data_IF_909698458089
#
_entry.id   IF_909698458089
#
_cell.length_a   1.000
_cell.length_b   1.000
_cell.length_c   1.000
_cell.angle_alpha   90.00
_cell.angle_beta   90.00
_cell.angle_gamma   90.00
#
_symmetry.space_group_name_H-M   'P 1'
#
loop_
_entity.id
_entity.type
_entity.pdbx_description
1 polymer ?
#
# COMPACT_ATOMS: atom_id res chain seq x y z
N UNK A 1 0.21 -6.59 -5.23
CA UNK A 1 -0.67 -6.06 -4.33
C UNK A 1 -2.07 -6.53 -4.81
N UNK A 2 -2.41 -7.17 -6.34
CA UNK A 2 -4.02 -7.62 -6.81
C UNK A 2 -4.16 -8.53 -6.00
N UNK A 3 -3.24 -9.98 -5.70
CA UNK A 3 -3.75 -10.98 -5.54
C UNK A 3 -3.50 -11.23 -3.98
N UNK A 4 -3.58 -9.90 -2.92
CA UNK A 4 -3.54 -9.72 -1.62
C UNK A 4 -5.11 -8.84 -1.81
N UNK A 5 -5.51 -8.81 -2.33
CA UNK A 5 -6.93 -7.41 -2.78
C UNK A 5 -7.59 -8.98 -2.79
N UNK A 6 -7.39 -9.29 -3.82
CA UNK A 6 -8.11 -10.45 -4.20
C UNK A 6 -9.39 -12.05 -3.12
N UNK A 7 -7.93 -12.30 -2.89
CA UNK A 7 -7.88 -13.41 -2.03
C UNK A 7 -7.73 -13.53 -0.54
N UNK A 8 -7.62 -11.84 0.00
CA UNK A 8 -7.51 -11.62 1.50
C UNK A 8 -8.59 -10.33 2.37
N UNK A 9 -8.26 -9.48 0.96
CA UNK A 9 -8.94 -8.46 1.79
C UNK A 9 -10.68 -8.46 1.07
N UNK A 10 -10.83 -8.63 0.14
CA UNK A 10 -12.46 -8.39 -0.93
C UNK A 10 -12.68 -9.57 -0.15
N UNK A 11 -12.62 -11.10 -0.25
CA UNK A 11 -13.81 -11.61 0.69
C UNK A 11 -14.28 -11.42 1.87
N UNK A 12 -12.90 -11.12 2.96
CA UNK A 12 -13.12 -10.24 4.40
C UNK A 12 -14.03 -9.44 4.83
N UNK A 13 -14.16 -8.07 3.84
CA UNK A 13 -15.07 -7.03 3.51
C UNK A 13 -16.21 -7.58 2.67
N UNK A 14 -16.36 -8.68 2.48
CA UNK A 14 -17.90 -9.13 1.64
C UNK A 14 -18.30 -9.86 3.36
N UNK A 15 -17.47 -10.80 3.58
CA UNK A 15 -18.17 -11.57 5.19
C UNK A 15 -18.48 -10.49 6.21
N UNK A 16 -18.42 -9.51 6.22
CA UNK A 16 -18.15 -8.25 7.30
C UNK A 16 -19.22 -7.27 6.79
N UNK A 17 -19.69 -6.69 5.24
CA UNK A 17 -20.68 -6.77 5.35
C UNK A 17 -22.35 -7.65 5.08
N UNK A 18 -22.13 -8.91 4.98
CA UNK A 18 -23.17 -10.11 5.34
C UNK A 18 -23.81 -9.75 6.79
N UNK A 19 -22.34 -9.88 7.86
CA UNK A 19 -22.65 -10.01 9.36
C UNK A 19 -23.39 -8.81 8.88
N UNK A 20 -23.16 -7.67 8.79
CA UNK A 20 -23.87 -6.24 9.21
C UNK A 20 -25.39 -6.21 8.44
N UNK A 21 -25.40 -6.91 7.20
CA UNK A 21 -26.94 -6.95 6.69
C UNK A 21 -27.53 -7.89 7.26
N UNK A 22 -27.04 -8.78 8.23
CA UNK A 22 -27.82 -9.72 8.84
C UNK A 22 -27.45 -9.21 11.00
N UNK A 23 -27.64 -8.05 11.22
CA UNK A 23 -27.19 -7.08 12.12
C UNK A 23 -26.53 -7.76 13.58
N UNK A 24 -25.49 -8.76 12.98
CA UNK A 24 -24.66 -9.14 13.51
C UNK A 24 -23.40 -8.47 13.57
N UNK A 25 -22.30 -8.62 14.81
CA UNK A 25 -21.19 -7.85 14.93
C UNK A 25 -20.18 -8.63 14.46
N UNK A 26 -19.24 -7.54 12.89
CA UNK A 26 -18.40 -8.47 12.47
C UNK A 26 -17.21 -8.91 13.90
N UNK A 27 -16.67 -10.05 12.65
CA UNK A 27 -15.47 -10.74 13.53
C UNK A 27 -14.27 -9.60 13.52
N UNK A 28 -14.02 -8.50 14.52
CA UNK A 28 -13.02 -7.90 15.17
C UNK A 28 -11.59 -8.28 14.82
N UNK A 29 -11.59 -9.70 14.15
CA UNK A 29 -9.86 -9.91 14.39
C UNK A 29 -9.95 -10.21 12.78
N UNK A 30 -10.70 -10.58 12.38
CA UNK A 30 -10.71 -10.19 10.60
C UNK A 30 -10.51 -8.85 10.17
N UNK A 31 -11.84 -7.95 10.40
CA UNK A 31 -10.78 -6.66 10.35
C UNK A 31 -9.77 -5.88 10.66
N UNK A 32 -9.42 -6.26 11.67
CA UNK A 32 -7.68 -6.13 12.04
C UNK A 32 -6.96 -6.93 10.99
N UNK A 33 -7.16 -7.73 10.61
CA UNK A 33 -6.58 -8.86 9.77
C UNK A 33 -6.19 -7.76 7.94
N UNK A 34 -7.38 -7.62 7.61
CA UNK A 34 -8.03 -6.78 6.65
C UNK A 34 -7.54 -5.39 6.96
N UNK A 35 -7.75 -4.48 7.61
CA UNK A 35 -6.66 -3.28 8.21
C UNK A 35 -5.46 -3.37 7.79
N UNK A 36 -4.70 -4.31 8.03
CA UNK A 36 -3.63 -4.50 8.70
C UNK A 36 -2.92 -4.18 6.71
N UNK A 37 -3.33 -5.56 6.16
CA UNK A 37 -2.84 -5.88 4.49
C UNK A 37 -3.82 -4.24 3.72
N UNK A 38 -4.16 -3.85 4.28
CA UNK A 38 -4.95 -2.42 3.47
C UNK A 38 -3.43 -1.30 3.86
N UNK A 39 -3.30 -1.05 4.81
CA UNK A 39 -2.28 -0.30 5.81
C UNK A 39 -0.93 -0.59 4.51
N UNK A 40 -0.68 -2.00 4.37
CA UNK A 40 0.61 -2.46 3.73
C UNK A 40 0.78 -2.19 2.83
N UNK A 41 -0.51 -2.25 1.58
CA UNK A 41 -0.82 -1.62 0.50
C UNK A 41 -0.62 -0.38 -0.02
N UNK A 42 -1.44 0.35 0.75
CA UNK A 42 -1.08 2.07 1.05
C UNK A 42 0.00 2.11 0.99
N UNK A 43 1.16 1.47 2.19
CA UNK A 43 2.62 2.09 2.02
C UNK A 43 3.14 1.70 0.55
N UNK A 44 2.83 0.30 0.49
CA UNK A 44 4.04 -0.40 -1.19
C UNK A 44 2.86 0.71 -2.40
N UNK A 45 2.19 1.44 -2.45
CA UNK A 45 1.59 2.29 -3.40
C UNK A 45 3.23 3.23 -4.48
N UNK A 46 3.53 3.87 -3.56
CA UNK A 46 5.06 4.49 -3.81
C UNK A 46 6.07 3.90 -4.51
N UNK A 47 6.61 2.91 -3.76
CA UNK A 47 8.15 2.44 -4.11
C UNK A 47 7.56 1.38 -5.39
N UNK A 48 6.18 0.80 -5.67
CA UNK A 48 5.54 0.13 -6.61
C UNK A 48 6.00 1.05 -8.07
N UNK A 49 4.87 2.19 -7.67
CA UNK A 49 4.96 2.89 -9.28
C UNK A 49 6.10 3.65 -9.41
N UNK A 50 7.38 4.16 -8.77
CA UNK A 50 7.84 4.12 -8.58
C UNK A 50 8.96 3.02 -9.57
N UNK A 51 8.60 2.08 -9.01
CA UNK A 51 9.29 0.60 -10.43
C UNK A 51 8.77 0.69 -11.48
N UNK A 52 7.28 0.89 -11.75
CA UNK A 52 6.55 1.12 -12.64
C UNK A 52 7.57 1.80 -13.69
N UNK A 53 7.52 3.24 -13.32
CA UNK A 53 8.16 4.43 -14.19
C UNK A 53 9.27 4.26 -14.30
N UNK A 54 10.14 3.87 -13.35
CA UNK A 54 11.78 3.76 -13.53
C UNK A 54 12.02 2.72 -14.60
N UNK A 55 11.45 1.79 -15.66
CA UNK A 55 11.53 1.04 -16.28
C UNK A 55 11.39 1.48 -17.48
N UNK A 56 10.78 2.54 -17.76
CA UNK A 56 10.54 3.98 -18.81
C UNK A 56 11.44 4.68 -19.10
N UNK A 57 12.05 4.85 -17.91
CA UNK A 57 13.43 5.80 -17.64
C UNK A 57 14.76 4.99 -17.29
N UNK A 58 15.44 4.48 -18.40
CA UNK A 58 16.29 3.27 -17.97
C UNK A 58 17.55 3.94 -17.61
N UNK A 59 17.87 4.97 -18.29
CA UNK A 59 19.03 5.70 -18.18
C UNK A 59 19.08 7.04 -16.80
N UNK A 60 17.92 7.34 -16.62
CA UNK A 60 17.63 8.06 -15.40
C UNK A 60 17.46 7.33 -13.83
N UNK A 61 17.67 6.10 -13.93
CA UNK A 61 17.27 5.20 -12.69
C UNK A 61 18.41 4.00 -12.60
N UNK A 62 18.16 2.84 -13.67
CA UNK A 62 19.20 1.95 -12.48
C UNK A 62 20.16 1.88 -13.95
N UNK A 63 20.56 2.55 -15.34
CA UNK A 63 21.63 2.50 -15.75
C UNK A 63 22.05 3.97 -15.20
N UNK A 64 21.91 4.69 -13.63
CA UNK A 64 23.17 5.52 -13.99
C UNK A 64 24.13 5.16 -12.55
N UNK A 65 24.97 5.32 -12.67
CA UNK A 65 25.88 5.12 -11.58
C UNK A 65 25.28 5.50 -10.41
N UNK A 66 24.44 6.72 -10.18
CA UNK A 66 23.97 7.10 -8.87
C UNK A 66 22.46 6.03 -8.67
N UNK A 67 22.11 4.69 -9.05
CA UNK A 67 20.95 4.08 -9.15
C UNK A 67 20.58 3.92 -7.67
N UNK A 68 21.50 3.60 -6.56
CA UNK A 68 21.41 3.18 -4.99
C UNK A 68 20.71 4.98 -4.60
N UNK A 69 21.31 5.82 -4.94
CA UNK A 69 21.14 7.01 -4.05
C UNK A 69 20.06 7.68 -4.74
N UNK A 70 19.43 7.89 -5.89
CA UNK A 70 18.20 8.19 -6.60
C UNK A 70 17.40 7.20 -5.36
N UNK A 71 17.17 6.07 -5.45
CA UNK A 71 16.72 5.04 -4.81
C UNK A 71 16.33 4.99 -3.34
N UNK A 72 17.47 5.49 -2.46
CA UNK A 72 17.48 5.96 -1.01
C UNK A 72 16.79 7.73 -0.96
N UNK A 73 16.86 7.82 -1.88
CA UNK A 73 15.86 9.94 -1.71
C UNK A 73 14.35 9.31 -1.94
N UNK A 74 14.19 8.48 -3.08
CA UNK A 74 12.76 8.40 -3.48
C UNK A 74 12.07 7.65 -2.17
N UNK A 75 13.08 6.33 -1.62
CA UNK A 75 12.34 5.83 -0.31
C UNK A 75 12.03 6.72 0.76
N UNK A 76 13.13 7.94 1.04
CA UNK A 76 12.76 9.07 1.56
C UNK A 76 11.68 9.80 1.91
N UNK A 77 11.76 10.22 0.50
CA UNK A 77 10.70 11.68 0.22
C UNK A 77 9.33 10.84 0.19
N UNK A 78 9.28 9.63 -0.54
CA UNK A 78 8.13 8.79 0.10
C UNK A 78 7.52 8.59 1.48
N UNK A 79 8.55 8.03 2.40
CA UNK A 79 8.20 8.16 3.50
C UNK A 79 7.68 9.43 4.01
N UNK A 80 8.39 10.42 3.88
CA UNK A 80 8.16 11.69 4.03
C UNK A 80 6.68 12.20 3.78
N UNK A 81 6.42 12.29 2.51
CA UNK A 81 5.13 12.40 1.86
C UNK A 81 4.00 11.93 2.97
N UNK A 82 4.25 10.05 2.59
CA UNK A 82 3.65 9.67 3.30
C UNK A 82 3.22 10.15 4.91
N UNK A 83 4.52 10.30 5.40
CA UNK A 83 4.35 11.12 7.00
C UNK A 83 3.54 12.28 7.08
N UNK A 84 3.53 13.20 6.00
CA UNK A 84 2.75 14.62 5.67
C UNK A 84 0.89 14.11 5.72
N UNK A 85 0.94 13.78 4.90
CA UNK A 85 -0.45 13.13 4.29
C UNK A 85 -1.16 12.86 5.47
N UNK A 86 -0.45 11.83 6.54
CA UNK A 86 -1.07 10.96 7.61
C UNK A 86 -0.90 12.54 9.04
N UNK A 87 0.17 13.03 8.90
CA UNK A 87 -0.38 14.12 10.30
C UNK A 87 -1.52 15.54 9.70
N UNK A 88 -1.69 15.38 8.59
CA UNK A 88 -2.58 16.70 7.90
C UNK A 88 -3.69 16.21 8.06
N UNK A 89 -4.53 14.78 8.54
CA UNK A 89 -6.03 14.45 8.75
C UNK A 89 -5.99 13.54 10.53
N UNK A 90 -5.04 14.31 11.42
CA UNK A 90 -5.29 14.14 12.71
C UNK A 90 -5.72 15.61 13.08
#
# INVERSE_FOLDING_TARGET
>A
MTANVWLRILPAQRRMIADLEEGRRPDAALAARAKLRTKHNTYMVVPTVFIMVSNHYPVATYGNKYNWVVLSVLILAGWGAAKLLRSARG
#
